data_IF_468191773656
#
_entry.id   IF_468191773656
#
_cell.length_a   1.000
_cell.length_b   1.000
_cell.length_c   1.000
_cell.angle_alpha   90.00
_cell.angle_beta   90.00
_cell.angle_gamma   90.00
#
_symmetry.space_group_name_H-M   'P 1'
#
loop_
_entity.id
_entity.type
_entity.pdbx_description
1 polymer ?
#
# COMPACT_ATOMS: atom_id res chain seq x y z
N UNK A 1 2.28 -21.61 -2.43
CA UNK A 1 1.71 -21.45 -0.89
C UNK A 1 3.25 -21.54 -0.45
N UNK A 2 4.10 -20.75 -0.07
CA UNK A 2 5.00 -21.83 1.07
C UNK A 2 4.37 -21.39 2.19
N UNK A 3 3.90 -22.31 2.93
CA UNK A 3 3.70 -22.15 4.70
C UNK A 3 4.99 -22.71 5.32
N UNK A 4 5.28 -21.70 6.04
CA UNK A 4 6.49 -21.79 7.05
C UNK A 4 5.82 -22.22 8.30
N UNK A 5 6.44 -23.96 8.75
CA UNK A 5 6.06 -23.81 9.87
C UNK A 5 7.26 -23.52 10.88
N UNK A 6 7.09 -22.67 12.08
CA UNK A 6 8.37 -22.17 12.59
C UNK A 6 7.50 -22.58 13.92
N UNK A 7 8.35 -22.81 14.94
CA UNK A 7 8.26 -23.28 15.93
C UNK A 7 9.29 -22.35 17.32
N UNK A 8 8.77 -21.93 18.46
CA UNK A 8 9.21 -21.29 18.96
C UNK A 8 8.54 -21.41 20.71
N UNK A 9 9.55 -20.98 21.54
CA UNK A 9 9.38 -21.15 22.79
C UNK A 9 8.22 -20.18 23.25
N UNK A 10 8.07 -19.19 22.72
CA UNK A 10 7.25 -17.74 22.79
C UNK A 10 6.59 -17.30 21.48
N UNK A 11 5.67 -16.74 21.53
CA UNK A 11 5.03 -15.89 20.33
C UNK A 11 5.99 -15.58 19.41
N UNK A 12 6.89 -14.37 20.57
CA UNK A 12 7.42 -13.24 19.85
C UNK A 12 9.06 -14.15 19.22
N UNK A 13 9.36 -15.06 19.63
CA UNK A 13 10.78 -15.65 19.60
C UNK A 13 9.99 -16.14 18.23
N UNK A 14 8.86 -17.10 17.89
CA UNK A 14 8.41 -17.75 16.27
C UNK A 14 8.38 -16.76 15.54
N UNK A 15 8.08 -15.80 15.83
CA UNK A 15 7.83 -14.05 15.12
C UNK A 15 8.98 -13.91 14.29
N UNK A 16 10.01 -13.61 15.44
CA UNK A 16 11.01 -12.67 14.90
C UNK A 16 11.86 -13.89 14.17
N UNK A 17 12.06 -15.45 14.41
CA UNK A 17 12.65 -15.96 13.25
C UNK A 17 11.96 -16.30 12.01
N UNK A 18 10.70 -16.59 11.66
CA UNK A 18 10.34 -16.39 11.20
C UNK A 18 9.85 -14.87 10.15
N UNK A 19 10.34 -13.75 11.17
CA UNK A 19 10.24 -12.47 9.97
C UNK A 19 11.97 -12.96 9.31
N UNK A 20 12.97 -13.12 10.16
CA UNK A 20 14.02 -13.70 9.96
C UNK A 20 14.45 -14.26 8.50
N UNK A 21 13.56 -15.53 8.40
CA UNK A 21 13.70 -16.45 7.22
C UNK A 21 13.32 -15.45 5.87
N UNK A 22 11.87 -14.83 6.13
CA UNK A 22 11.12 -14.68 5.11
C UNK A 22 11.74 -13.27 4.75
N UNK A 23 12.40 -12.43 5.63
CA UNK A 23 12.86 -10.72 5.12
C UNK A 23 12.13 -9.87 5.05
N UNK A 24 11.06 -10.00 5.61
CA UNK A 24 10.12 -9.23 6.20
C UNK A 24 9.14 -8.32 7.27
N UNK A 25 8.40 -7.65 6.97
CA UNK A 25 8.51 -6.83 7.77
C UNK A 25 7.31 -7.10 9.29
N UNK A 26 7.05 -7.47 10.18
CA UNK A 26 5.34 -7.22 10.98
C UNK A 26 4.66 -7.82 10.44
N UNK A 27 3.77 -6.44 9.61
CA UNK A 27 3.15 -5.89 8.76
C UNK A 27 3.02 -6.79 7.10
N UNK A 28 3.65 -7.99 7.04
CA UNK A 28 3.87 -8.63 5.50
C UNK A 28 3.20 -9.99 6.21
N UNK A 29 2.79 -10.18 6.88
CA UNK A 29 2.92 -11.76 7.23
C UNK A 29 1.70 -12.06 7.73
N UNK A 30 0.77 -13.14 7.26
CA UNK A 30 -0.05 -13.40 8.19
C UNK A 30 0.04 -14.62 8.96
N UNK A 31 -0.26 -14.54 10.01
CA UNK A 31 0.36 -15.46 11.22
C UNK A 31 -0.57 -16.06 12.09
N UNK A 32 -0.61 -17.52 11.36
CA UNK A 32 -2.18 -18.30 12.21
C UNK A 32 -1.76 -19.20 13.26
N UNK A 33 -1.74 -19.48 14.69
CA UNK A 33 -1.53 -20.06 15.82
C UNK A 33 -2.43 -21.51 15.60
N UNK A 34 -1.50 -22.55 15.42
CA UNK A 34 -1.79 -23.47 15.11
C UNK A 34 -2.05 -24.79 16.23
N UNK A 35 -1.54 -24.16 17.55
CA UNK A 35 -1.08 -24.88 18.56
C UNK A 35 -0.15 -24.05 19.80
N UNK A 36 -0.77 -23.93 20.89
CA UNK A 36 -0.29 -23.21 22.03
C UNK A 36 -0.05 -24.34 22.97
N UNK A 37 0.87 -24.32 23.81
CA UNK A 37 1.41 -25.10 25.03
C UNK A 37 2.43 -23.83 25.97
N UNK A 38 2.10 -23.94 27.00
CA UNK A 38 3.04 -23.67 28.33
C UNK A 38 4.37 -23.39 27.60
N UNK A 39 5.31 -24.09 27.32
CA UNK A 39 6.26 -24.15 26.12
C UNK A 39 6.45 -24.59 24.78
N UNK A 40 5.85 -24.62 24.06
CA UNK A 40 5.63 -24.64 22.43
C UNK A 40 4.96 -24.13 22.27
N UNK A 41 4.46 -23.29 21.17
CA UNK A 41 3.69 -22.10 19.82
C UNK A 41 4.04 -22.47 18.64
N UNK A 42 3.73 -23.12 18.20
CA UNK A 42 3.68 -23.46 16.61
C UNK A 42 2.86 -22.53 15.97
N UNK A 43 3.81 -21.46 15.06
CA UNK A 43 3.17 -20.59 14.06
C UNK A 43 2.81 -21.28 12.45
N UNK A 44 1.92 -20.99 12.05
CA UNK A 44 1.77 -21.13 10.74
C UNK A 44 1.92 -20.18 10.13
N UNK A 45 3.00 -19.37 9.25
CA UNK A 45 3.24 -18.22 8.72
C UNK A 45 2.98 -18.40 7.05
N UNK A 46 1.93 -18.02 6.90
CA UNK A 46 1.58 -17.94 5.64
C UNK A 46 1.77 -16.65 4.82
N UNK A 47 2.47 -17.43 3.71
CA UNK A 47 3.04 -16.51 2.81
C UNK A 47 2.11 -15.81 1.41
N UNK A 48 1.68 -14.91 1.62
CA UNK A 48 1.01 -14.01 0.46
C UNK A 48 2.38 -12.97 -0.20
N UNK A 49 3.92 -13.51 0.30
CA UNK A 49 4.85 -12.87 -0.22
C UNK A 49 5.26 -12.90 -1.59
N UNK A 50 4.68 -14.30 -2.78
CA UNK A 50 4.79 -14.31 -3.78
C UNK A 50 3.76 -12.71 -4.35
N UNK A 51 2.89 -12.57 -4.25
CA UNK A 51 2.20 -11.58 -4.67
C UNK A 51 2.35 -10.09 -4.21
N UNK A 52 3.16 -10.22 -3.07
CA UNK A 52 3.77 -9.02 -2.57
C UNK A 52 4.63 -8.45 -3.26
N UNK A 53 5.86 -9.76 -3.27
CA UNK A 53 7.32 -9.73 -4.12
C UNK A 53 6.58 -9.20 -5.65
N UNK A 54 5.85 -10.32 -6.17
CA UNK A 54 5.06 -9.22 -7.85
C UNK A 54 4.92 -8.01 -7.46
N UNK A 55 4.38 -7.69 -6.84
CA UNK A 55 3.49 -6.07 -6.87
C UNK A 55 5.28 -5.19 -7.00
N UNK A 56 5.69 -5.48 -5.62
CA UNK A 56 6.86 -4.63 -5.33
C UNK A 56 8.18 -5.00 -6.20
N UNK A 57 8.33 -5.95 -7.21
CA UNK A 57 9.05 -6.48 -8.37
C UNK A 57 8.57 -5.31 -9.61
N UNK A 58 7.52 -5.57 -9.68
CA UNK A 58 6.51 -4.57 -11.16
C UNK A 58 6.85 -3.24 -10.29
N UNK A 59 6.62 -2.78 -9.54
CA UNK A 59 6.57 -1.15 -8.91
C UNK A 59 8.04 -0.77 -8.87
N UNK A 60 8.99 -1.40 -8.43
CA UNK A 60 10.25 -1.29 -8.32
C UNK A 60 11.32 -0.87 -9.66
N UNK A 61 10.91 -1.80 -10.36
CA UNK A 61 11.11 -2.02 -12.19
C UNK A 61 10.61 -0.75 -12.92
N UNK A 62 9.41 -0.14 -12.83
CA UNK A 62 8.62 0.56 -12.91
C UNK A 62 9.28 2.05 -12.66
N UNK A 63 9.71 2.13 -11.64
CA UNK A 63 10.36 3.54 -10.92
C UNK A 63 11.60 3.51 -11.33
N UNK A 64 12.51 2.60 -11.70
CA UNK A 64 13.97 2.29 -11.81
C UNK A 64 13.92 2.27 -13.65
N UNK A 65 13.14 2.31 -14.02
CA UNK A 65 13.12 2.53 -15.73
C UNK A 65 12.75 3.76 -16.22
N UNK A 66 12.27 4.63 -14.90
CA UNK A 66 11.63 6.05 -15.00
C UNK A 66 13.30 6.70 -14.00
N UNK A 67 14.50 6.14 -14.07
CA UNK A 67 15.42 6.86 -13.44
C UNK A 67 15.53 7.47 -12.07
N UNK A 68 14.78 6.18 -11.03
CA UNK A 68 14.91 6.63 -9.42
C UNK A 68 14.79 5.57 -9.02
N UNK A 69 15.13 5.00 -7.12
CA UNK A 69 14.61 4.29 -6.94
C UNK A 69 13.57 5.46 -5.43
N UNK A 70 12.80 3.82 -4.52
CA UNK A 70 11.50 4.37 -3.76
C UNK A 70 11.11 3.08 -3.26
N UNK A 71 11.18 3.31 -1.68
CA UNK A 71 10.61 2.53 -0.60
C UNK A 71 8.77 2.27 -1.56
N UNK A 72 8.53 1.02 -1.54
CA UNK A 72 7.21 0.51 -1.45
C UNK A 72 6.51 -0.57 -0.24
N UNK A 73 5.49 0.03 0.61
CA UNK A 73 5.19 -0.15 1.12
C UNK A 73 3.66 -1.20 0.76
N UNK A 74 3.48 -2.18 1.32
CA UNK A 74 2.10 -2.78 0.46
C UNK A 74 1.72 -3.62 1.68
N UNK A 75 0.30 -3.29 1.65
CA UNK A 75 -0.37 -4.18 2.80
C UNK A 75 -1.76 -4.79 1.96
N UNK A 76 -2.50 -5.74 2.18
CA UNK A 76 -4.01 -6.54 1.77
C UNK A 76 -4.91 -5.72 2.88
N UNK A 77 -5.35 -5.57 2.34
CA UNK A 77 -7.12 -5.26 3.28
C UNK A 77 -8.06 -6.17 2.83
N UNK A 78 -8.83 -7.05 2.91
CA UNK A 78 -10.24 -7.41 2.22
C UNK A 78 -10.23 -8.13 0.91
N UNK A 79 -8.98 -8.65 0.42
CA UNK A 79 -8.85 -9.13 -0.48
C UNK A 79 -7.87 -8.04 -1.69
N UNK A 80 -7.90 -6.79 -1.67
CA UNK A 80 -7.30 -5.69 -2.40
C UNK A 80 -5.80 -5.63 -1.61
N UNK A 81 -5.06 -5.26 -2.59
CA UNK A 81 -3.42 -4.83 -2.08
C UNK A 81 -3.33 -3.14 -2.32
N UNK A 82 -3.16 -2.39 -1.21
CA UNK A 82 -2.64 -1.07 -1.07
C UNK A 82 -1.18 -0.86 -1.00
N UNK A 83 -0.55 -0.24 -2.27
CA UNK A 83 1.01 -0.49 -2.38
C UNK A 83 1.39 1.61 -2.41
N UNK A 84 2.02 1.60 -1.30
CA UNK A 84 2.23 2.86 -1.14
C UNK A 84 3.78 3.53 -1.51
N UNK A 85 4.00 4.06 -2.53
CA UNK A 85 5.41 4.25 -3.61
C UNK A 85 6.13 5.79 -2.96
N UNK A 86 7.69 5.57 -1.96
CA UNK A 86 7.79 6.73 -1.52
C UNK A 86 9.44 6.76 -1.84
N UNK A 87 9.38 7.72 -3.04
CA UNK A 87 10.57 8.07 -3.62
C UNK A 87 11.49 9.30 -3.49
N UNK A 88 10.58 10.26 -2.80
CA UNK A 88 11.31 11.07 -1.83
C UNK A 88 11.21 12.74 -3.48
N UNK A 89 12.03 12.11 -4.09
CA UNK A 89 12.68 12.88 -5.31
C UNK A 89 11.30 13.07 -6.24
N UNK A 90 10.80 12.20 -6.57
CA UNK A 90 9.93 12.32 -7.62
C UNK A 90 8.74 12.37 -7.53
N UNK A 91 8.11 12.26 -5.95
CA UNK A 91 6.81 12.26 -5.81
C UNK A 91 5.72 12.86 -6.16
N UNK A 92 6.44 14.47 -6.46
CA UNK A 92 5.68 15.24 -6.86
C UNK A 92 5.07 14.95 -8.30
N UNK A 93 6.57 14.24 -9.00
CA UNK A 93 5.90 14.05 -10.56
C UNK A 93 5.01 12.90 -10.77
N UNK A 94 5.59 12.34 -9.95
CA UNK A 94 4.60 11.18 -10.26
C UNK A 94 2.99 11.23 -9.68
N UNK A 95 2.49 12.42 -8.80
CA UNK A 95 1.75 12.66 -8.42
C UNK A 95 1.08 13.24 -9.43
N UNK A 96 1.76 14.13 -10.33
CA UNK A 96 1.44 15.29 -11.32
C UNK A 96 -0.08 16.42 -10.55
N UNK A 97 -0.29 17.02 -11.52
CA UNK A 97 -1.05 18.14 -11.34
C UNK A 97 -2.54 17.20 -10.88
N UNK A 98 -3.06 17.69 -9.55
CA UNK A 98 -4.34 17.20 -8.87
C UNK A 98 -4.26 15.55 -9.13
N UNK A 99 -3.34 15.17 -8.86
CA UNK A 99 -3.16 13.65 -9.01
C UNK A 99 -3.19 12.59 -10.54
N UNK A 100 -3.35 13.69 -11.65
CA UNK A 100 -3.81 13.19 -12.99
C UNK A 100 -2.48 12.11 -13.22
N UNK A 101 -1.27 12.10 -12.78
CA UNK A 101 0.27 11.32 -13.12
C UNK A 101 -0.26 9.98 -11.98
N UNK A 102 -0.26 10.25 -10.89
CA UNK A 102 -0.93 9.24 -9.86
C UNK A 102 -2.20 8.18 -10.59
N UNK A 103 -3.12 8.61 -11.39
CA UNK A 103 -4.26 8.04 -12.02
C UNK A 103 -3.30 7.09 -13.18
N UNK A 104 -2.91 8.09 -13.82
CA UNK A 104 -2.04 6.97 -14.92
C UNK A 104 -1.13 6.20 -14.67
N UNK A 105 0.27 5.74 -13.55
CA UNK A 105 0.44 5.25 -13.07
C UNK A 105 -0.25 3.89 -12.13
N UNK A 106 -1.35 4.52 -11.61
CA UNK A 106 -1.92 3.33 -11.29
C UNK A 106 -2.36 2.62 -12.14
N UNK A 107 -3.05 3.32 -13.58
CA UNK A 107 -3.87 2.15 -14.47
C UNK A 107 -2.43 1.19 -14.72
N UNK A 108 -1.18 1.94 -15.33
CA UNK A 108 -0.52 1.28 -16.10
C UNK A 108 0.21 -0.28 -14.96
N UNK A 109 0.27 0.23 -13.76
CA UNK A 109 1.08 -0.67 -12.94
C UNK A 109 0.21 -2.40 -12.46
N UNK A 110 -1.67 -0.93 -12.07
CA UNK A 110 -2.55 -2.25 -11.71
C UNK A 110 -2.75 -3.20 -13.04
N UNK A 111 -1.99 -2.68 -14.34
CA UNK A 111 -2.54 -3.63 -15.46
C UNK A 111 -1.19 -4.34 -16.00
N UNK A 112 -0.38 -4.03 -15.72
CA UNK A 112 0.76 -5.01 -15.40
C UNK A 112 0.83 -5.93 -14.31
N UNK A 113 1.06 -5.90 -13.44
CA UNK A 113 0.69 -6.72 -12.31
C UNK A 113 -0.20 -7.36 -12.30
N UNK A 114 -1.31 -7.58 -12.89
CA UNK A 114 -3.37 -8.09 -13.21
C UNK A 114 -2.81 -9.22 -14.35
N UNK A 115 -1.63 -8.59 -15.80
CA UNK A 115 -1.53 -9.38 -16.36
C UNK A 115 -0.23 -10.87 -15.69
N UNK A 116 0.49 -10.39 -15.00
CA UNK A 116 1.34 -11.43 -14.31
C UNK A 116 0.79 -12.21 -13.50
N UNK A 117 -0.40 -11.80 -12.45
CA UNK A 117 -1.41 -12.85 -11.64
C UNK A 117 -2.52 -12.02 -11.86
N UNK A 118 -3.76 -12.59 -12.53
CA UNK A 118 -4.81 -11.89 -12.53
C UNK A 118 -5.55 -12.09 -10.96
N UNK A 119 -5.30 -12.59 -10.04
CA UNK A 119 -6.40 -12.81 -9.11
C UNK A 119 -5.50 -11.18 -7.78
N UNK A 120 -4.73 -10.89 -8.52
CA UNK A 120 -4.37 -9.32 -7.40
C UNK A 120 -4.84 -8.29 -7.81
N UNK A 121 -5.61 -7.63 -7.22
CA UNK A 121 -6.52 -6.59 -7.44
C UNK A 121 -4.89 -5.34 -6.35
N UNK A 122 -4.76 -4.08 -6.67
CA UNK A 122 -4.05 -3.39 -6.14
C UNK A 122 -4.66 -1.56 -6.95
N UNK A 123 -4.19 -1.16 -5.55
CA UNK A 123 -4.34 0.04 -5.82
C UNK A 123 -3.05 0.89 -5.12
N UNK A 124 -2.44 1.91 -5.96
CA UNK A 124 -1.54 2.55 -5.79
C UNK A 124 -1.81 4.04 -5.38
N UNK A 125 -0.79 4.35 -4.75
CA UNK A 125 -0.94 5.50 -3.83
C UNK A 125 0.48 6.27 -3.78
N UNK A 126 1.14 7.46 -3.85
CA UNK A 126 2.36 7.96 -3.81
C UNK A 126 2.62 9.05 -2.76
N UNK A 127 3.57 8.67 -1.67
CA UNK A 127 3.45 9.50 -0.65
C UNK A 127 1.85 10.18 0.07
N UNK A 128 1.20 9.09 0.36
CA UNK A 128 -0.15 9.34 1.11
C UNK A 128 -1.01 10.33 0.09
N UNK A 129 -0.90 10.51 -0.94
CA UNK A 129 -1.10 11.95 -1.57
C UNK A 129 -3.10 11.61 -1.71
N UNK A 130 -3.26 10.59 -1.65
CA UNK A 130 -4.70 10.44 -1.90
C UNK A 130 -5.94 10.98 -0.71
N UNK A 131 -5.30 10.58 0.68
CA UNK A 131 -5.41 11.07 1.89
C UNK A 131 -5.83 12.56 2.21
N UNK A 132 -4.31 12.55 2.16
CA UNK A 132 -3.68 14.59 1.89
C UNK A 132 -4.90 15.31 0.73
N UNK A 133 -5.44 14.94 -0.08
CA UNK A 133 -5.98 15.56 -1.14
C UNK A 133 -7.38 15.33 -0.89
N UNK A 134 -7.53 14.26 -0.50
CA UNK A 134 -9.38 14.11 0.49
C UNK A 134 -9.55 15.14 1.44
N UNK A 135 -8.63 15.24 2.61
CA UNK A 135 -8.93 16.22 3.42
C UNK A 135 -8.61 17.71 3.51
N UNK A 136 -7.86 17.92 2.09
CA UNK A 136 -7.74 19.40 1.37
C UNK A 136 -8.85 19.84 0.82
N UNK A 137 -9.64 18.87 -0.05
CA UNK A 137 -10.89 18.57 -0.43
C UNK A 137 -12.12 18.94 0.01
N UNK A 138 -12.23 18.60 1.64
CA UNK A 138 -13.57 18.44 2.81
C UNK A 138 -12.86 19.95 3.35
N UNK A 139 -11.45 20.26 3.60
CA UNK A 139 -11.54 21.87 3.77
C UNK A 139 -12.16 22.93 3.54
N UNK A 140 -11.69 22.33 1.78
CA UNK A 140 -12.21 23.49 0.81
C UNK A 140 -13.47 23.60 0.71
N UNK A 141 -14.34 22.84 0.37
CA UNK A 141 -15.70 22.41 0.44
C UNK A 141 -17.26 23.12 1.92
N UNK A 142 -16.05 22.61 3.31
CA UNK A 142 -16.30 23.65 3.93
C UNK A 142 -16.37 24.97 3.81
N UNK A 143 -14.72 25.25 3.39
CA UNK A 143 -14.78 26.83 3.83
C UNK A 143 -15.73 27.31 3.25
N UNK A 144 -15.94 27.05 1.40
CA UNK A 144 -17.02 27.97 0.58
C UNK A 144 -18.06 27.78 1.31
N UNK A 145 -19.16 26.40 1.90
CA UNK A 145 -19.99 26.41 2.53
C UNK A 145 -20.49 27.67 3.30
N UNK A 146 -19.31 28.15 4.62
CA UNK A 146 -19.86 29.21 5.28
C UNK A 146 -19.44 30.50 4.24
N UNK A 147 -18.51 30.40 3.65
CA UNK A 147 -18.59 31.57 2.58
C UNK A 147 -19.65 32.10 1.98
N UNK A 148 -20.56 31.26 1.77
CA UNK A 148 -22.19 31.25 0.40
C UNK A 148 -22.93 31.94 1.39
N UNK A 149 -23.31 30.64 3.11
CA UNK A 149 -23.97 30.69 3.86
C UNK A 149 -23.78 32.21 4.55
N UNK A 150 -22.40 32.48 4.45
CA UNK A 150 -22.78 34.46 4.97
C UNK A 150 -22.89 35.50 4.04
N UNK A 151 -22.38 35.30 3.04
CA UNK A 151 -22.83 36.66 1.54
C UNK A 151 -23.89 36.23 0.90
N UNK A 152 -24.66 35.08 0.82
CA UNK A 152 -25.66 34.70 0.19
C UNK A 152 -25.43 34.42 -1.30
N UNK A 153 -23.88 34.00 -1.66
CA UNK A 153 -23.29 34.99 -3.43
C UNK A 153 -23.04 33.39 -3.31
N UNK A 154 -23.96 32.63 -4.30
CA UNK A 154 -23.23 31.21 -5.08
C UNK A 154 -21.51 31.37 -5.36
N UNK A 155 -21.32 30.18 -5.06
CA UNK A 155 -19.83 29.73 -5.48
C UNK A 155 -19.59 28.69 -6.86
N UNK A 156 -19.12 29.20 -8.14
CA UNK A 156 -18.84 28.02 -8.76
C UNK A 156 -17.39 27.15 -8.41
N UNK A 157 -17.71 26.29 -8.92
CA UNK A 157 -16.20 25.46 -8.48
C UNK A 157 -15.74 25.62 -9.82
N UNK A 158 -14.29 25.85 -9.67
CA UNK A 158 -13.26 25.12 -11.26
C UNK A 158 -13.51 23.44 -10.97
N UNK A 159 -13.38 22.91 -12.10
CA UNK A 159 -13.37 21.44 -12.51
C UNK A 159 -12.55 20.90 -11.55
N UNK A 160 -12.63 19.72 -10.88
CA UNK A 160 -12.48 19.49 -9.47
C UNK A 160 -11.44 18.04 -10.21
#
# INVERSE_FOLDING_TARGET
MKILTVEGKTREEALKKALEELGASEHEVRVKVVEEGEDRVVLEVGIKAEEVKLIKEVIEGFIKSMGTTGGVEVIEREGVYYANIVTGEMDSILIGKAGKNLEAVQHLLARMIHKRNPKIDVVIDIAGYREKRERFLRAKARAFAEEVKRTGIEYIFEPL
#
